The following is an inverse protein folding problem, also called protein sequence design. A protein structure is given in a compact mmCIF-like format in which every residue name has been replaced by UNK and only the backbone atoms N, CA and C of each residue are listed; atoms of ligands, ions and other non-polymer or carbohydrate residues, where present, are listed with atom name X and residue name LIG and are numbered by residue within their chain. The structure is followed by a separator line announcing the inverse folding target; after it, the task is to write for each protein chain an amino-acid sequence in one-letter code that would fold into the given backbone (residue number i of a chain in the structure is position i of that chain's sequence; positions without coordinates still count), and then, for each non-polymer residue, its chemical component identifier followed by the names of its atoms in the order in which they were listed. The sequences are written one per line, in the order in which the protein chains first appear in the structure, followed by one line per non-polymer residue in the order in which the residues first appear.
data_IF_950245418205
#
_entry.id   IF_950245418205
#
_cell.length_a   1.000
_cell.length_b   1.000
_cell.length_c   1.000
_cell.angle_alpha   90.00
_cell.angle_beta   90.00
_cell.angle_gamma   90.00
#
_symmetry.space_group_name_H-M   'P 1'
#
loop_
_entity.id
_entity.type
_entity.pdbx_description
1 polymer ?
#
# COMPACT_ATOMS: atom_id res chain seq x y z
N UNK A 1 -30.75 1.84 12.00
CA UNK A 1 -29.83 1.48 12.17
C UNK A 1 -29.15 2.78 11.08
N UNK A 2 -28.43 3.45 11.50
CA UNK A 2 -27.90 4.40 11.07
C UNK A 2 -26.68 4.36 10.60
N UNK A 3 -26.56 3.85 9.46
CA UNK A 3 -25.40 3.66 8.51
C UNK A 3 -24.33 5.58 7.59
N UNK A 4 -23.81 5.98 8.80
CA UNK A 4 -23.48 6.68 8.81
C UNK A 4 -22.00 6.84 7.60
N UNK A 5 -22.49 7.08 6.61
CA UNK A 5 -21.29 7.32 5.43
C UNK A 5 -20.63 8.51 5.87
N UNK A 6 -19.90 8.13 6.62
CA UNK A 6 -18.54 9.07 7.07
C UNK A 6 -18.31 10.03 5.86
N UNK A 7 -18.54 11.19 5.31
CA UNK A 7 -17.86 12.01 4.37
C UNK A 7 -16.75 12.34 4.45
N UNK A 8 -15.99 11.09 3.95
CA UNK A 8 -14.13 11.31 3.87
C UNK A 8 -13.83 12.87 2.77
N UNK A 9 -14.13 13.82 3.67
CA UNK A 9 -13.30 15.26 3.18
C UNK A 9 -12.21 14.43 2.29
N UNK A 10 -11.48 14.54 1.17
CA UNK A 10 -10.35 14.25 0.25
C UNK A 10 -9.50 15.56 0.69
N UNK A 11 -8.48 14.65 1.53
CA UNK A 11 -7.30 15.37 1.83
C UNK A 11 -5.87 15.64 0.96
N UNK A 12 -6.74 15.88 -0.34
CA UNK A 12 -5.56 16.00 -1.29
C UNK A 12 -4.90 17.44 -1.10
N UNK A 13 -3.80 17.70 -1.32
CA UNK A 13 -2.73 18.34 -0.62
C UNK A 13 -1.47 17.94 -1.10
N UNK A 14 -0.55 19.57 -0.98
CA UNK A 14 0.92 19.87 -0.29
C UNK A 14 1.16 19.88 0.64
N UNK A 15 1.55 19.30 1.65
CA UNK A 15 1.84 19.67 2.86
C UNK A 15 2.95 19.89 3.21
N UNK A 16 3.66 21.29 3.93
CA UNK A 16 4.83 21.24 4.60
C UNK A 16 5.08 20.82 6.19
N UNK A 17 5.96 19.76 6.05
CA UNK A 17 5.86 18.86 6.90
C UNK A 17 7.69 18.59 7.79
N UNK A 18 7.75 18.94 9.37
CA UNK A 18 9.04 19.01 9.57
C UNK A 18 9.24 17.73 10.43
N UNK A 19 10.97 17.39 10.22
CA UNK A 19 10.90 15.66 10.98
C UNK A 19 11.77 16.41 12.13
N UNK A 20 10.89 16.62 13.60
CA UNK A 20 11.68 17.62 15.29
C UNK A 20 12.91 16.26 15.56
N UNK A 21 13.56 16.88 16.29
CA UNK A 21 15.03 16.40 16.67
C UNK A 21 14.99 15.05 17.36
N UNK A 22 14.00 14.51 17.25
CA UNK A 22 13.40 13.31 17.86
C UNK A 22 12.33 12.35 16.79
N UNK A 23 13.15 12.54 15.46
CA UNK A 23 12.82 11.76 14.79
C UNK A 23 11.28 11.69 14.25
N UNK A 24 10.44 12.74 14.80
CA UNK A 24 8.87 12.39 14.53
C UNK A 24 8.46 13.72 13.21
N UNK A 25 7.64 12.91 12.79
CA UNK A 25 6.73 13.29 11.68
C UNK A 25 5.47 14.69 12.60
N UNK A 26 5.57 15.74 12.38
CA UNK A 26 4.24 16.39 12.99
C UNK A 26 3.46 16.75 11.35
N UNK A 27 2.15 15.81 11.84
CA UNK A 27 1.54 15.71 11.17
C UNK A 27 0.51 16.96 10.67
N UNK A 28 -0.24 17.41 9.55
CA UNK A 28 -1.45 18.63 9.97
C UNK A 28 -2.54 18.03 10.41
N UNK A 29 -3.07 19.21 11.46
CA UNK A 29 -4.36 18.55 12.16
C UNK A 29 -5.24 18.19 11.49
N UNK A 30 -5.48 18.16 10.26
CA UNK A 30 -6.65 17.71 8.95
C UNK A 30 -6.28 15.56 9.10
N UNK A 31 -4.82 15.84 9.00
CA UNK A 31 -4.68 14.35 8.57
C UNK A 31 -5.09 13.67 9.89
N UNK A 32 -4.61 14.58 11.18
CA UNK A 32 -4.47 13.57 12.38
C UNK A 32 -6.13 13.38 12.67
N UNK A 33 -6.77 13.98 12.87
CA UNK A 33 -8.20 14.31 12.67
C UNK A 33 -8.66 13.38 11.66
N UNK A 34 -8.75 13.02 10.07
CA UNK A 34 -9.14 11.68 9.78
C UNK A 34 -8.23 10.58 10.13
N UNK A 35 -6.97 10.41 10.43
CA UNK A 35 -6.61 9.13 11.03
C UNK A 35 -7.14 8.48 12.36
N UNK A 36 -7.75 9.42 12.85
CA UNK A 36 -8.45 9.41 14.44
C UNK A 36 -10.16 9.14 13.74
N UNK A 37 -10.11 8.96 13.10
CA UNK A 37 -11.78 9.05 12.37
C UNK A 37 -11.93 7.14 12.20
N UNK A 38 -10.59 6.70 11.97
CA UNK A 38 -10.42 4.97 12.18
C UNK A 38 -10.22 4.91 13.57
N UNK A 39 -11.30 3.31 13.82
CA UNK A 39 -11.79 2.88 14.90
C UNK A 39 -10.92 2.44 15.45
N UNK A 40 -9.53 2.55 15.33
CA UNK A 40 -8.67 1.44 15.74
C UNK A 40 -7.22 2.43 15.97
N UNK A 41 -6.99 3.58 15.82
CA UNK A 41 -5.85 4.55 16.30
C UNK A 41 -4.58 4.19 15.37
N UNK A 42 -4.40 2.63 14.83
CA UNK A 42 -3.37 1.96 13.84
C UNK A 42 -3.02 2.22 12.68
N UNK A 43 -1.54 2.98 12.58
CA UNK A 43 -1.02 3.24 11.36
C UNK A 43 -0.69 2.43 11.54
N UNK A 44 -0.09 2.16 9.34
CA UNK A 44 0.63 1.31 9.16
C UNK A 44 1.95 2.53 8.10
N UNK A 45 3.34 1.96 8.64
CA UNK A 45 4.15 2.67 7.95
C UNK A 45 4.55 1.91 6.62
N UNK A 46 4.59 2.54 5.23
CA UNK A 46 5.54 1.49 4.44
C UNK A 46 6.39 2.33 3.23
N UNK A 47 7.23 1.75 2.85
CA UNK A 47 8.03 2.11 1.69
C UNK A 47 8.38 1.48 0.64
N UNK A 48 8.08 1.48 -0.58
CA UNK A 48 8.92 0.56 -1.97
C UNK A 48 9.69 1.05 -2.08
N UNK A 49 10.49 2.45 -2.38
CA UNK A 49 11.41 2.60 -3.02
C UNK A 49 12.76 3.59 -2.23
N UNK A 50 12.15 3.46 -0.83
CA UNK A 50 13.14 4.31 -0.13
C UNK A 50 13.31 5.53 -0.03
N UNK A 51 12.47 6.19 -0.69
CA UNK A 51 12.25 7.45 -1.15
C UNK A 51 11.44 7.99 -0.27
N UNK A 52 9.90 7.10 -0.39
CA UNK A 52 8.45 7.65 0.01
C UNK A 52 7.89 6.95 0.90
N UNK A 53 8.09 7.55 2.24
CA UNK A 53 6.89 6.81 3.22
C UNK A 53 5.76 7.13 2.93
N UNK A 54 5.06 6.14 2.81
CA UNK A 54 3.48 5.96 3.08
C UNK A 54 3.31 5.60 4.15
N UNK A 55 1.78 6.22 4.62
CA UNK A 55 0.96 6.23 6.15
C UNK A 55 -0.20 5.43 5.71
N UNK A 56 -0.92 4.57 6.37
CA UNK A 56 -2.12 3.69 6.14
C UNK A 56 -3.02 3.27 7.02
N UNK A 57 -4.06 4.22 7.58
CA UNK A 57 -5.14 3.85 8.05
C UNK A 57 -5.06 2.27 7.96
N UNK A 58 -5.56 1.18 8.91
CA UNK A 58 -5.48 -0.12 8.99
C UNK A 58 -6.03 -0.79 7.92
N UNK A 59 -7.69 -0.37 7.95
CA UNK A 59 -8.69 -1.06 6.57
C UNK A 59 -7.69 -0.73 5.33
N UNK A 60 -6.99 0.43 4.75
CA UNK A 60 -6.96 0.50 3.60
C UNK A 60 -5.40 -0.35 3.40
N UNK A 61 -4.29 -0.48 4.54
CA UNK A 61 -3.68 -1.43 4.87
C UNK A 61 -4.06 -2.42 4.37
N UNK A 62 -5.13 -3.39 4.83
CA UNK A 62 -5.24 -4.72 4.33
C UNK A 62 -5.62 -4.73 2.83
N UNK A 63 -6.66 -4.01 2.53
CA UNK A 63 -7.06 -3.56 0.81
C UNK A 63 -5.48 -3.18 0.34
N UNK A 64 -4.60 -2.88 0.44
CA UNK A 64 -3.31 -2.46 0.03
C UNK A 64 -2.56 -4.07 -0.04
N UNK A 65 -3.03 -4.75 0.70
CA UNK A 65 -2.01 -6.23 0.49
C UNK A 65 -2.98 -6.77 -0.18
N UNK A 66 -4.18 -6.67 0.17
CA UNK A 66 -4.83 -7.93 -0.84
C UNK A 66 -4.56 -7.60 -2.52
N UNK A 67 -4.29 -6.36 -3.03
CA UNK A 67 -4.19 -5.93 -4.42
C UNK A 67 -2.49 -6.11 -4.50
N UNK A 68 -1.78 -6.43 -3.82
CA UNK A 68 -0.14 -6.73 -3.60
C UNK A 68 -0.67 -8.08 -4.15
N UNK A 69 -1.31 -9.07 -2.70
CA UNK A 69 -1.01 -10.15 -3.27
C UNK A 69 -1.88 -10.91 -4.52
N UNK A 70 -2.89 -10.11 -4.91
CA UNK A 70 -3.71 -10.71 -6.04
C UNK A 70 -3.15 -10.09 -7.50
N UNK A 71 -2.07 -9.08 -7.42
CA UNK A 71 -1.02 -8.61 -8.29
C UNK A 71 0.36 -9.86 -8.71
N UNK A 72 0.78 -10.55 -7.37
CA UNK A 72 2.14 -11.49 -7.12
C UNK A 72 1.58 -12.63 -7.93
N UNK A 73 -0.29 -13.15 -7.92
CA UNK A 73 -0.21 -14.27 -8.05
C UNK A 73 -0.51 -14.37 -9.99
N UNK A 74 -0.95 -13.09 -10.40
CA UNK A 74 -1.15 -12.82 -11.99
C UNK A 74 0.19 -13.10 -12.73
N UNK A 75 1.34 -12.63 -11.80
CA UNK A 75 2.70 -12.50 -12.60
C UNK A 75 3.23 -13.79 -12.33
N UNK A 76 2.56 -14.49 -11.30
CA UNK A 76 3.08 -16.28 -11.45
C UNK A 76 2.31 -16.83 -12.01
N UNK A 77 1.20 -16.73 -13.01
CA UNK A 77 0.78 -17.42 -13.93
C UNK A 77 1.28 -16.70 -15.27
N UNK A 78 1.76 -15.72 -15.73
CA UNK A 78 2.02 -14.87 -16.40
C UNK A 78 3.71 -15.48 -16.99
N UNK A 79 4.51 -16.34 -15.78
CA UNK A 79 5.84 -16.81 -16.33
C UNK A 79 5.52 -18.49 -16.70
N UNK A 80 5.21 -18.11 -18.07
CA UNK A 80 5.61 -19.49 -18.93
C UNK A 80 6.90 -19.38 -19.66
N UNK A 81 7.85 -20.65 -18.66
CA UNK A 81 9.06 -21.11 -18.90
C UNK A 81 8.72 -21.10 -20.39
N UNK A 82 9.64 -20.93 -21.26
CA UNK A 82 9.88 -21.35 -22.52
C UNK A 82 9.86 -22.40 -22.80
N UNK A 83 9.12 -23.17 -23.51
CA UNK A 83 8.98 -24.93 -23.71
C UNK A 83 10.29 -25.14 -23.83
N UNK A 84 10.55 -26.09 -22.92
CA UNK A 84 12.28 -27.14 -23.42
C UNK A 84 11.94 -27.50 -24.69
N UNK A 85 12.59 -26.76 -25.49
CA UNK A 85 12.54 -27.79 -27.32
C UNK A 85 13.70 -28.63 -26.49
N UNK A 86 12.63 -29.78 -26.65
CA UNK A 86 13.41 -31.40 -26.90
C UNK A 86 14.14 -31.32 -27.86
N UNK A 87 15.62 -31.52 -28.42
CA UNK A 87 16.30 -31.34 -29.11
C UNK A 87 17.04 -32.41 -28.95
N UNK A 88 16.21 -33.61 -28.68
CA UNK A 88 16.71 -34.76 -28.97
C UNK A 88 16.70 -35.06 -30.68
N UNK A 89 18.01 -35.03 -31.17
CA UNK A 89 19.03 -35.06 -32.38
C UNK A 89 18.89 -36.90 -31.99
N UNK A 90 17.55 -37.85 -32.77
CA UNK A 90 18.06 -39.04 -32.66
C UNK A 90 18.23 -39.36 -34.19
N UNK A 91 19.57 -39.60 -34.97
CA UNK A 91 20.01 -39.67 -35.83
C UNK A 91 21.13 -40.85 -35.51
N UNK A 92 20.63 -42.28 -35.53
CA UNK A 92 21.49 -43.47 -35.80
C UNK A 92 20.29 -44.75 -36.48
#
# INVERSE_FOLDING_TARGET
MDNAAQVTQSLAGVFAGGINDKGRLALPKEFEDFLRSYNNHRIFLATVDHEILRIYPAPEWDRQLQTIRSAAERDQFAFRPPARVNDFETLH
#
